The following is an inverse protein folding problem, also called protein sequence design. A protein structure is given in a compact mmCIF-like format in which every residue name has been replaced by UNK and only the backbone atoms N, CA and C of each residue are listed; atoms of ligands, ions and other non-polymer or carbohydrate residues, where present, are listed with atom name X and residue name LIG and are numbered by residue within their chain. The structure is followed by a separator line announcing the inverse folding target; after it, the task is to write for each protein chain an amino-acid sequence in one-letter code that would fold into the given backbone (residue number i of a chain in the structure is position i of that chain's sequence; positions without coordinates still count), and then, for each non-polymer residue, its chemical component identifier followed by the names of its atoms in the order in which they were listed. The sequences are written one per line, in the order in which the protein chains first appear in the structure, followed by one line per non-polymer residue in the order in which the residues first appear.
data_IF_195201735418
#
_entry.id   IF_195201735418
#
_cell.length_a   1.000
_cell.length_b   1.000
_cell.length_c   1.000
_cell.angle_alpha   90.00
_cell.angle_beta   90.00
_cell.angle_gamma   90.00
#
_symmetry.space_group_name_H-M   'P 1'
#
loop_
_entity.id
_entity.type
_entity.pdbx_description
1 polymer ?
#
# COMPACT_ATOMS: atom_id res chain seq x y z
N UNK A 1 12.90 -0.43 19.29
CA UNK A 1 13.98 0.18 18.55
C UNK A 1 14.33 -1.14 17.15
N UNK A 2 14.49 -0.24 15.96
CA UNK A 2 14.23 -1.52 14.83
C UNK A 2 16.08 -1.68 14.23
N UNK A 3 16.29 -2.78 14.17
CA UNK A 3 18.11 -3.29 13.89
C UNK A 3 17.81 -3.80 12.73
N UNK A 4 18.49 -3.57 11.92
CA UNK A 4 19.07 -4.04 10.34
C UNK A 4 20.02 -4.12 10.25
N UNK A 5 20.39 -5.11 9.75
CA UNK A 5 21.64 -6.01 8.76
C UNK A 5 21.17 -5.96 7.30
N UNK A 6 22.37 -4.97 6.68
CA UNK A 6 22.27 -4.87 5.19
C UNK A 6 22.89 -5.25 3.99
N UNK A 7 23.90 -6.38 3.69
CA UNK A 7 24.92 -6.46 2.86
C UNK A 7 26.56 -5.66 3.57
N UNK A 8 26.24 -6.69 4.66
CA UNK A 8 27.04 -5.99 5.80
C UNK A 8 26.99 -4.99 6.29
N UNK A 9 26.34 -4.01 5.94
CA UNK A 9 26.57 -2.54 7.05
C UNK A 9 24.95 -3.16 7.96
N UNK A 10 25.00 -2.91 9.08
CA UNK A 10 24.51 -2.02 10.11
C UNK A 10 23.69 -1.31 10.42
N UNK A 11 22.55 -0.94 11.16
CA UNK A 11 22.24 0.38 11.89
C UNK A 11 21.18 0.18 12.65
N UNK A 12 21.27 1.17 13.42
CA UNK A 12 19.45 1.05 14.26
C UNK A 12 18.40 2.52 14.10
N UNK A 13 17.77 2.82 14.51
CA UNK A 13 16.34 3.35 14.17
C UNK A 13 15.10 3.50 14.52
N UNK A 14 14.78 4.84 15.61
CA UNK A 14 13.59 4.42 16.11
C UNK A 14 12.32 4.86 15.57
N UNK A 15 11.38 3.67 15.28
CA UNK A 15 10.19 3.98 15.05
C UNK A 15 8.67 3.65 16.13
N UNK A 16 7.92 4.51 15.86
CA UNK A 16 7.03 4.62 16.52
C UNK A 16 6.30 3.81 16.25
N UNK A 17 4.92 2.66 16.42
CA UNK A 17 4.30 2.02 16.31
C UNK A 17 2.96 2.91 15.74
N UNK A 18 2.79 2.90 14.40
CA UNK A 18 1.03 3.90 14.51
C UNK A 18 0.33 2.88 14.21
N UNK A 19 -0.10 1.27 13.89
CA UNK A 19 -0.92 0.49 13.85
C UNK A 19 -0.70 -0.56 15.17
N UNK A 20 -1.85 -0.36 15.88
CA UNK A 20 -2.00 -1.85 16.99
C UNK A 20 -2.36 -2.80 16.31
N UNK A 21 -1.70 -3.87 16.89
CA UNK A 21 -2.33 -5.57 16.40
C UNK A 21 -4.27 -5.36 16.75
N UNK A 22 -4.88 -5.44 16.08
CA UNK A 22 -6.44 -6.23 16.21
C UNK A 22 -6.96 -4.84 15.86
N UNK A 23 -6.72 -3.62 16.20
CA UNK A 23 -7.83 -2.68 15.17
C UNK A 23 -8.06 -2.37 14.24
N UNK A 24 -9.21 -2.64 13.74
CA UNK A 24 -10.07 -2.76 12.60
C UNK A 24 -10.68 -2.03 12.54
N UNK A 25 -11.18 -1.49 10.95
CA UNK A 25 -12.30 -0.37 10.75
C UNK A 25 -13.40 -1.10 11.21
N UNK A 26 -14.71 -0.48 11.25
CA UNK A 26 -15.84 -0.99 11.31
C UNK A 26 -16.51 -0.89 9.93
N UNK A 27 -16.88 -2.03 9.51
CA UNK A 27 -17.58 -2.38 8.22
C UNK A 27 -19.06 -2.79 8.01
N UNK A 28 -20.45 -2.33 7.73
CA UNK A 28 -21.69 -2.96 7.85
C UNK A 28 -22.12 -3.19 9.87
N UNK A 29 -21.12 -1.97 10.47
CA UNK A 29 -21.21 -2.83 11.90
C UNK A 29 -20.44 -3.68 12.48
N UNK A 30 -19.59 -4.36 12.04
CA UNK A 30 -18.48 -5.28 12.77
C UNK A 30 -16.99 -4.86 12.32
N UNK A 31 -16.50 -5.14 13.49
CA UNK A 31 -14.97 -4.71 12.84
C UNK A 31 -14.52 -5.96 12.06
N UNK A 32 -13.51 -5.22 10.77
CA UNK A 32 -13.57 -6.30 10.05
C UNK A 32 -12.09 -5.66 9.63
N UNK A 33 -11.06 -7.11 9.21
CA UNK A 33 -9.75 -6.86 8.85
C UNK A 33 -9.56 -6.57 7.37
N UNK A 34 -8.83 -5.83 6.77
CA UNK A 34 -8.91 -5.32 5.63
C UNK A 34 -7.25 -5.86 5.00
N UNK A 35 -6.32 -5.30 6.49
CA UNK A 35 -4.77 -5.50 6.15
C UNK A 35 -4.54 -6.53 5.64
N UNK A 36 -3.59 -6.80 4.53
CA UNK A 36 -3.26 -7.96 3.71
C UNK A 36 -2.75 -7.98 2.44
N UNK A 37 -1.83 -8.32 1.82
CA UNK A 37 -2.43 -8.57 0.22
C UNK A 37 -3.36 -8.47 -0.37
N UNK A 38 -3.13 -7.44 -1.76
CA UNK A 38 -4.76 -8.19 -2.41
C UNK A 38 -4.20 -7.87 -3.83
N UNK A 39 -5.01 -8.29 -4.76
CA UNK A 39 -4.43 -8.55 -6.36
C UNK A 39 -5.77 -8.85 -7.26
N UNK A 40 -5.94 -8.62 -8.35
CA UNK A 40 -6.90 -9.17 -9.02
C UNK A 40 -6.32 -10.76 -9.58
N UNK A 41 -6.96 -11.42 -9.80
CA UNK A 41 -6.79 -12.95 -10.29
C UNK A 41 -6.36 -13.39 -11.83
N UNK A 42 -6.81 -11.98 -12.46
CA UNK A 42 -6.48 -12.08 -13.83
C UNK A 42 -5.21 -11.11 -14.15
N UNK A 43 -4.47 -10.44 -13.83
CA UNK A 43 -3.26 -9.84 -13.51
C UNK A 43 -1.99 -10.30 -12.25
N UNK A 44 -1.57 -11.60 -12.47
CA UNK A 44 -0.14 -11.94 -12.00
C UNK A 44 0.92 -10.91 -12.04
N UNK A 45 1.55 -10.67 -11.06
CA UNK A 45 2.80 -9.66 -10.70
C UNK A 45 2.19 -8.31 -10.42
N UNK A 46 0.89 -8.12 -9.83
CA UNK A 46 0.27 -6.71 -9.85
C UNK A 46 -0.64 -7.27 -8.98
N UNK A 47 -0.56 -5.70 -7.92
CA UNK A 47 -1.36 -5.86 -6.41
C UNK A 47 -0.66 -4.47 -5.40
N UNK A 48 -1.44 -4.37 -4.06
CA UNK A 48 -1.62 -3.93 -3.29
C UNK A 48 -1.21 -4.59 -1.87
N UNK A 49 0.09 -4.40 -0.93
CA UNK A 49 -0.20 -4.44 0.00
C UNK A 49 -1.07 -3.00 1.34
N UNK A 50 -2.58 -3.69 1.98
CA UNK A 50 -3.14 -2.73 2.53
C UNK A 50 -2.65 -2.71 4.28
N UNK A 51 -2.93 -1.59 4.43
CA UNK A 51 -2.73 -1.40 5.95
C UNK A 51 -4.14 -0.90 6.38
N UNK A 52 -5.14 -1.39 6.64
CA UNK A 52 -6.30 -0.80 6.98
C UNK A 52 -6.72 -0.76 8.24
N UNK A 53 -6.90 0.48 9.21
CA UNK A 53 -6.81 0.84 10.80
C UNK A 53 -8.44 1.82 10.54
N UNK A 54 -8.95 1.53 11.75
CA UNK A 54 -10.18 3.01 11.67
C UNK A 54 -9.54 4.36 11.27
N UNK A 55 -8.77 5.10 12.18
CA UNK A 55 -8.06 6.53 11.34
C UNK A 55 -7.86 6.03 9.44
N UNK A 56 -6.85 5.29 9.43
CA UNK A 56 -6.41 5.15 8.21
C UNK A 56 -5.87 4.21 7.67
N UNK A 57 -6.47 4.19 6.32
CA UNK A 57 -5.79 3.28 4.96
C UNK A 57 -4.66 3.63 4.55
N UNK A 58 -3.68 3.04 4.37
CA UNK A 58 -2.60 2.74 3.42
C UNK A 58 -2.23 1.93 2.73
N UNK A 59 -1.48 2.11 1.33
CA UNK A 59 -1.39 1.04 0.41
C UNK A 59 -0.27 1.49 0.02
N UNK A 60 0.56 0.34 -0.76
CA UNK A 60 1.37 -0.04 -1.58
C UNK A 60 1.23 -0.84 -2.33
N UNK A 61 0.86 0.02 -3.50
CA UNK A 61 1.01 -0.83 -4.82
C UNK A 61 2.22 -0.41 -5.87
N UNK A 62 2.45 -2.30 -6.41
CA UNK A 62 3.07 -3.09 -6.97
C UNK A 62 2.88 -3.11 -8.23
N UNK A 63 3.95 -2.54 -9.65
CA UNK A 63 3.81 -2.67 -10.89
C UNK A 63 5.09 -2.35 -11.25
N UNK A 64 4.65 -2.43 -13.07
CA UNK A 64 5.80 -2.75 -14.00
C UNK A 64 6.07 -1.23 -14.30
N UNK A 65 7.31 -0.78 -14.88
CA UNK A 65 7.23 0.73 -15.84
C UNK A 65 7.22 0.10 -17.03
N UNK A 66 7.21 1.03 -18.61
CA UNK A 66 7.64 0.61 -19.59
C UNK A 66 8.64 0.06 -20.01
N UNK A 67 9.65 -0.66 -19.11
CA UNK A 67 10.77 -0.85 -19.50
C UNK A 67 10.64 -2.60 -18.62
N UNK A 68 9.27 -3.01 -18.16
CA UNK A 68 9.36 -4.05 -17.37
C UNK A 68 9.82 -4.47 -15.82
N UNK A 69 10.44 -2.99 -15.72
CA UNK A 69 11.08 -3.04 -14.12
C UNK A 69 10.25 -2.59 -12.92
N UNK A 70 10.57 -3.46 -11.91
CA UNK A 70 9.09 -3.45 -10.95
C UNK A 70 9.29 -2.28 -10.33
N UNK A 71 8.55 -1.23 -9.82
CA UNK A 71 7.95 -0.13 -9.24
C UNK A 71 6.96 -0.40 -8.23
N UNK A 72 6.61 0.55 -7.47
CA UNK A 72 5.52 0.57 -6.54
C UNK A 72 5.52 2.34 -6.42
N UNK A 73 4.01 2.39 -6.10
CA UNK A 73 3.68 4.08 -5.26
C UNK A 73 3.14 3.43 -3.96
N UNK A 74 2.99 4.42 -3.16
CA UNK A 74 2.68 4.63 -1.93
C UNK A 74 1.29 5.58 -1.77
N UNK A 75 -0.01 5.43 -0.95
CA UNK A 75 -0.94 6.22 -1.02
C UNK A 75 -1.69 6.14 0.38
N UNK A 76 -2.22 6.99 0.73
CA UNK A 76 -3.19 6.50 1.83
C UNK A 76 -4.76 7.38 1.99
N UNK A 77 -5.64 7.19 2.75
CA UNK A 77 -6.45 7.65 3.08
C UNK A 77 -7.15 7.72 4.44
N UNK A 78 -8.22 8.83 5.27
CA UNK A 78 -8.12 9.11 6.85
C UNK A 78 -9.43 9.83 6.04
N UNK A 79 -10.40 9.43 7.42
CA UNK A 79 -10.20 8.06 7.39
C UNK A 79 -10.25 6.59 7.08
N UNK A 80 -10.42 5.45 6.83
CA UNK A 80 -10.55 3.83 6.46
C UNK A 80 -11.85 4.49 6.29
N UNK A 81 -12.16 4.08 4.77
CA UNK A 81 -13.57 3.85 3.95
C UNK A 81 -13.76 2.42 3.41
N UNK A 82 -14.83 2.02 2.95
CA UNK A 82 -14.62 0.62 2.56
C UNK A 82 -14.96 0.74 0.63
N UNK A 83 -15.17 2.34 0.11
CA UNK A 83 -14.95 3.00 -1.07
C UNK A 83 -14.20 4.11 -0.69
N UNK A 84 -13.00 3.94 -1.18
CA UNK A 84 -12.02 5.47 -0.98
C UNK A 84 -11.50 5.63 -2.32
N UNK A 85 -10.61 6.51 -2.66
CA UNK A 85 -9.97 7.02 -3.50
C UNK A 85 -8.86 7.55 -2.77
N UNK A 86 -7.57 6.74 -2.90
CA UNK A 86 -6.39 6.61 -2.69
C UNK A 86 -5.24 7.78 -3.56
N UNK A 87 -4.96 9.03 -2.80
CA UNK A 87 -3.56 9.79 -3.74
C UNK A 87 -2.38 8.93 -3.67
N UNK A 88 -1.90 8.47 -4.59
CA UNK A 88 -0.62 7.84 -4.35
C UNK A 88 0.62 8.87 -4.66
N UNK A 89 1.73 8.69 -4.46
CA UNK A 89 2.81 9.46 -4.91
C UNK A 89 3.95 7.82 -5.18
N UNK A 90 5.20 8.44 -5.88
CA UNK A 90 6.51 8.05 -5.99
C UNK A 90 7.43 8.45 -5.62
N UNK A 91 7.75 7.95 -4.26
CA UNK A 91 9.03 8.31 -3.06
C UNK A 91 10.24 8.08 -3.31
N UNK A 92 11.01 9.07 -3.21
CA UNK A 92 12.57 8.52 -3.30
C UNK A 92 13.29 9.30 -2.06
N UNK A 93 14.58 9.35 -2.17
CA UNK A 93 15.23 9.25 -0.87
C UNK A 93 15.54 8.68 0.22
N UNK A 94 14.72 7.39 0.83
CA UNK A 94 15.58 6.96 1.94
C UNK A 94 16.77 5.75 1.11
N UNK A 95 17.71 6.02 2.18
CA UNK A 95 19.09 4.88 1.73
C UNK A 95 19.02 4.47 3.40
N UNK A 96 19.24 2.97 3.68
CA UNK A 96 19.63 2.86 5.46
C UNK A 96 20.84 3.37 5.17
N UNK A 97 21.92 3.15 4.43
CA UNK A 97 23.23 2.69 4.74
C UNK A 97 23.59 4.81 3.94
N UNK A 98 23.07 5.72 3.91
CA UNK A 98 23.85 6.62 3.24
C UNK A 98 22.99 7.60 4.94
N UNK A 99 24.11 8.81 4.31
CA UNK A 99 23.40 10.28 5.10
C UNK A 99 22.28 10.38 5.12
N UNK A 100 21.52 10.70 5.73
CA UNK A 100 19.84 11.16 6.32
C UNK A 100 19.87 12.14 5.11
N UNK A 101 18.75 11.99 4.26
CA UNK A 101 17.73 12.86 3.02
C UNK A 101 16.55 12.68 3.34
N UNK A 102 15.97 14.20 3.46
CA UNK A 102 14.53 13.65 3.65
C UNK A 102 13.98 13.20 2.46
N UNK A 103 12.66 12.45 2.24
CA UNK A 103 11.96 12.11 1.25
C UNK A 103 11.44 12.82 0.46
N UNK A 104 11.34 12.82 -0.81
CA UNK A 104 10.66 13.28 -1.79
C UNK A 104 9.70 12.89 -1.97
N UNK A 105 8.85 13.39 -2.33
CA UNK A 105 7.11 12.87 -3.36
C UNK A 105 6.82 13.12 -4.38
N UNK A 106 6.74 12.76 -5.28
CA UNK A 106 6.21 12.84 -6.82
C UNK A 106 4.95 12.32 -6.76
N UNK A 107 3.71 13.09 -7.13
CA UNK A 107 2.46 12.97 -7.98
C UNK A 107 2.88 11.33 -8.61
N UNK A 108 1.61 10.15 -8.31
CA UNK A 108 1.70 9.55 -9.21
C UNK A 108 0.26 8.74 -9.38
N UNK A 109 -0.79 9.55 -9.29
CA UNK A 109 -2.15 9.70 -9.26
C UNK A 109 -3.01 8.95 -8.66
N UNK A 110 -3.75 8.29 -8.42
CA UNK A 110 -4.76 7.62 -7.87
C UNK A 110 -5.50 6.45 -8.02
N UNK A 111 -5.22 5.94 -6.53
CA UNK A 111 -5.89 4.44 -6.53
C UNK A 111 -7.70 4.77 -6.43
N UNK A 112 -8.56 3.85 -6.93
CA UNK A 112 -9.99 3.85 -6.14
C UNK A 112 -10.37 2.23 -5.83
N UNK A 113 -10.50 2.31 -4.02
CA UNK A 113 -10.85 0.79 -3.83
C UNK A 113 -11.94 0.78 -3.34
N UNK A 114 -13.07 -0.05 -3.72
CA UNK A 114 -14.08 -0.87 -3.12
C UNK A 114 -14.49 -2.06 -2.38
N UNK A 115 -14.07 -2.34 -0.93
CA UNK A 115 -14.11 -3.61 -0.35
C UNK A 115 -15.82 -4.03 -0.32
N UNK A 116 -16.08 -5.20 -1.12
CA UNK A 116 -17.10 -5.68 -0.65
C UNK A 116 -17.50 -6.92 0.22
N UNK A 117 -16.16 -7.10 0.48
CA UNK A 117 -15.57 -7.84 1.99
C UNK A 117 -14.72 -8.18 2.60
N UNK A 118 -14.42 -8.53 3.43
CA UNK A 118 -13.07 -8.94 3.85
C UNK A 118 -11.96 -9.41 2.99
N UNK A 119 -12.31 -10.17 1.81
CA UNK A 119 -11.59 -11.23 1.29
C UNK A 119 -11.88 -10.54 -0.14
N UNK A 120 -12.94 -10.00 -0.60
CA UNK A 120 -13.05 -9.17 -1.93
C UNK A 120 -13.61 -7.52 -2.61
N UNK A 121 -13.71 -7.36 -3.20
CA UNK A 121 -14.04 -6.02 -3.65
C UNK A 121 -13.32 -5.62 -5.49
N UNK A 122 -13.43 -4.52 -5.65
CA UNK A 122 -13.12 -3.85 -7.10
C UNK A 122 -11.42 -2.97 -6.38
N UNK A 123 -10.75 -3.10 -7.52
CA UNK A 123 -9.92 -1.43 -7.55
C UNK A 123 -10.06 -1.37 -8.76
N UNK A 124 -9.87 0.07 -9.20
CA UNK A 124 -9.16 0.92 -10.14
C UNK A 124 -7.76 2.07 -9.99
N UNK A 125 -7.02 1.84 -10.96
CA UNK A 125 -6.08 3.20 -10.79
C UNK A 125 -6.18 3.82 -12.02
N UNK A 126 -5.51 4.86 -12.07
CA UNK A 126 -4.85 5.83 -13.20
C UNK A 126 -3.93 6.22 -12.53
N UNK A 127 -2.66 5.87 -13.02
CA UNK A 127 -1.59 5.89 -12.25
C UNK A 127 -0.42 6.39 -13.48
N UNK A 128 0.61 7.23 -13.40
CA UNK A 128 1.65 7.87 -14.00
C UNK A 128 3.18 8.27 -13.99
N UNK A 129 3.72 7.15 -13.81
CA UNK A 129 5.09 7.52 -13.54
C UNK A 129 5.60 8.44 -13.83
N UNK A 130 6.45 9.63 -12.68
CA UNK A 130 7.37 11.04 -12.89
C UNK A 130 8.80 10.70 -13.40
N UNK A 131 9.31 11.53 -14.26
CA UNK A 131 10.58 11.25 -15.22
C UNK A 131 11.45 10.94 -13.70
N UNK A 132 12.78 10.10 -14.00
CA UNK A 132 13.02 9.90 -15.18
C UNK A 132 12.47 8.21 -15.53
N UNK A 133 11.21 7.86 -14.48
CA UNK A 133 10.89 6.66 -14.70
C UNK A 133 9.51 6.75 -16.01
N UNK A 134 9.35 6.10 -16.82
CA UNK A 134 8.38 6.12 -18.05
C UNK A 134 7.02 5.04 -17.35
N UNK A 135 6.46 5.23 -17.97
CA UNK A 135 5.05 4.33 -18.26
C UNK A 135 3.81 4.56 -17.68
N UNK A 136 2.43 4.37 -17.74
CA UNK A 136 1.39 4.54 -17.28
C UNK A 136 0.78 2.89 -16.36
N UNK A 137 -0.20 3.23 -15.60
CA UNK A 137 -0.63 1.89 -15.48
C UNK A 137 -2.63 2.12 -15.11
N UNK A 138 -3.33 2.35 -15.96
CA UNK A 138 -5.28 2.42 -16.31
C UNK A 138 -5.66 0.60 -16.05
N UNK A 139 -6.09 0.75 -14.79
CA UNK A 139 -7.21 -0.81 -14.63
C UNK A 139 -8.18 -0.73 -14.34
N UNK A 140 -8.90 -1.61 -14.16
CA UNK A 140 -10.13 -1.45 -13.64
C UNK A 140 -10.92 -3.24 -13.37
N UNK A 141 -10.45 -3.85 -11.75
CA UNK A 141 -10.68 -4.91 -12.13
C UNK A 141 -11.17 -5.52 -10.76
N UNK A 142 -11.28 -6.64 -10.37
CA UNK A 142 -12.38 -7.48 -9.26
C UNK A 142 -10.52 -7.67 -8.69
N UNK A 143 -10.44 -7.32 -7.12
CA UNK A 143 -9.34 -7.65 -6.38
C UNK A 143 -9.71 -9.01 -5.43
N UNK A 144 -8.98 -9.59 -4.71
CA UNK A 144 -9.14 -10.98 -3.54
C UNK A 144 -7.90 -10.74 -3.25
N UNK A 145 -8.36 -11.00 -1.26
CA UNK A 145 -6.99 -10.93 -0.80
C UNK A 145 -6.39 -12.23 -0.75
N UNK A 146 -5.49 -11.81 -1.11
CA UNK A 146 -3.57 -13.28 -0.95
C UNK A 146 -4.15 -13.78 0.33
N UNK A 147 -3.72 -13.08 1.64
CA UNK A 147 -3.69 -13.20 2.88
C UNK A 147 -4.45 -13.88 3.77
N UNK A 148 -4.27 -14.29 4.36
CA UNK A 148 -5.43 -14.76 5.64
C UNK A 148 -6.50 -13.59 6.58
N UNK A 149 -6.92 -14.05 6.90
CA UNK A 149 -7.76 -12.53 7.93
C UNK A 149 -7.08 -12.68 9.26
N UNK A 150 -6.22 -12.05 9.78
CA UNK A 150 -5.72 -12.15 11.24
C UNK A 150 -7.24 -11.61 11.86
N UNK A 151 -7.69 -11.86 13.28
CA UNK A 151 -8.64 -11.79 14.12
C UNK A 151 -8.49 -10.33 14.28
N UNK A 152 -9.54 -9.43 14.22
CA UNK A 152 -9.25 -8.49 15.21
C UNK A 152 -9.65 -8.44 16.75
N UNK A 153 -8.36 -7.92 17.40
CA UNK A 153 -8.81 -7.78 18.76
C UNK A 153 -9.30 -6.75 19.38
N UNK A 154 -9.73 -6.67 20.42
CA UNK A 154 -9.96 -5.23 21.47
C UNK A 154 -9.17 -4.98 22.24
#
# INVERSE_FOLDING_TARGET
MFTWSLEGQSGSERFVQLARTGDCPNFNGAMTNFTGAWYAPTLSGYGMDVLSLPEQQFDVFYFYDDLGLARWGVGSSLPFAASSTLTFNQNTGFCPSCAYAPVTKQPLGTINVDYASATGGNFSTNLVLQPPLSGSWVTNKPMVRLTGSPACTQ
#
